data_IF_884364325332
#
_entry.id   IF_884364325332
#
_cell.length_a   1.000
_cell.length_b   1.000
_cell.length_c   1.000
_cell.angle_alpha   90.00
_cell.angle_beta   90.00
_cell.angle_gamma   90.00
#
_symmetry.space_group_name_H-M   'P 1'
#
loop_
_entity.id
_entity.type
_entity.pdbx_description
1 polymer ?
#
# COMPACT_ATOMS: atom_id res chain seq x y z
N UNK A 1 1.17 -24.34 -3.00
CA UNK A 1 1.14 -22.92 -3.63
C UNK A 1 1.72 -21.49 -3.04
N UNK A 2 2.78 -20.75 -3.65
CA UNK A 2 3.73 -20.06 -3.13
C UNK A 2 2.47 -18.60 -3.80
N UNK A 3 2.53 -17.56 -2.94
CA UNK A 3 2.08 -16.19 -3.08
C UNK A 3 2.78 -15.48 -3.65
N UNK A 4 1.99 -14.91 -4.48
CA UNK A 4 3.51 -14.43 -5.37
C UNK A 4 3.24 -12.64 -5.60
N UNK A 5 3.98 -11.48 -4.88
CA UNK A 5 3.01 -10.36 -5.05
C UNK A 5 4.30 -9.44 -5.87
N UNK A 6 3.72 -8.78 -6.86
CA UNK A 6 4.62 -7.42 -7.60
C UNK A 6 4.66 -6.27 -6.70
N UNK A 7 5.53 -5.91 -6.37
CA UNK A 7 5.87 -4.47 -5.40
C UNK A 7 6.05 -3.20 -6.61
N UNK A 8 4.83 -2.60 -6.63
CA UNK A 8 4.68 -1.43 -7.56
C UNK A 8 5.10 -0.31 -6.87
N UNK A 9 4.99 -0.50 -5.65
CA UNK A 9 5.34 0.52 -4.03
C UNK A 9 5.05 2.31 -4.74
N UNK A 10 6.12 2.86 -4.96
CA UNK A 10 5.89 4.13 -5.57
C UNK A 10 6.16 4.00 -6.84
N UNK A 11 6.33 3.39 -7.45
CA UNK A 11 6.90 3.27 -8.97
C UNK A 11 5.74 3.74 -10.14
N UNK A 12 4.64 4.26 -9.62
CA UNK A 12 3.48 4.55 -10.38
C UNK A 12 3.58 5.81 -10.48
N UNK A 13 4.65 6.87 -9.65
CA UNK A 13 4.97 8.69 -9.46
C UNK A 13 3.77 8.88 -9.51
N UNK A 14 2.29 9.03 -9.38
CA UNK A 14 0.91 8.98 -9.26
C UNK A 14 0.05 8.83 -10.46
N UNK A 15 0.64 8.90 -11.56
CA UNK A 15 0.42 8.59 -12.51
C UNK A 15 -0.64 7.13 -13.26
N UNK A 16 -1.87 7.42 -13.68
CA UNK A 16 -3.15 6.12 -13.77
C UNK A 16 -3.23 5.83 -14.52
N UNK A 17 -2.24 6.10 -15.77
CA UNK A 17 -2.06 5.46 -16.89
C UNK A 17 -1.04 4.54 -17.16
N UNK A 18 0.24 4.67 -16.17
CA UNK A 18 1.04 3.82 -16.02
C UNK A 18 0.78 2.68 -15.14
N UNK A 19 0.01 3.47 -13.92
CA UNK A 19 -0.38 1.91 -12.99
C UNK A 19 -1.02 1.14 -13.63
N UNK A 20 -2.30 1.56 -14.01
CA UNK A 20 -2.68 0.61 -15.25
C UNK A 20 -1.87 -0.54 -16.09
N UNK A 21 -0.94 0.33 -16.50
CA UNK A 21 -0.27 -0.89 -17.55
C UNK A 21 0.53 -2.08 -16.40
N UNK A 22 0.85 -1.16 -15.51
CA UNK A 22 1.42 -2.38 -14.29
C UNK A 22 0.53 -3.23 -14.01
N UNK A 23 -0.57 -2.59 -13.49
CA UNK A 23 -1.62 -3.83 -13.00
C UNK A 23 -2.06 -4.60 -13.89
N UNK A 24 -2.05 -4.45 -15.23
CA UNK A 24 -2.12 -5.51 -15.99
C UNK A 24 -1.07 -6.30 -16.64
N UNK A 25 -0.05 -5.80 -16.51
CA UNK A 25 1.53 -6.80 -16.72
C UNK A 25 1.57 -7.92 -15.57
N UNK A 26 0.87 -7.36 -14.25
CA UNK A 26 1.36 -7.71 -13.08
C UNK A 26 0.49 -9.14 -13.14
N UNK A 27 -1.03 -8.81 -13.51
CA UNK A 27 -1.79 -9.90 -14.11
C UNK A 27 -1.66 -11.03 -14.86
N UNK A 28 -1.05 -10.04 -16.44
CA UNK A 28 -0.78 -11.09 -17.18
C UNK A 28 0.42 -11.99 -17.21
N UNK A 29 1.38 -11.74 -16.14
CA UNK A 29 2.70 -12.29 -15.79
C UNK A 29 2.06 -13.46 -14.49
N UNK A 30 1.42 -13.46 -14.16
CA UNK A 30 0.72 -14.40 -13.00
C UNK A 30 0.61 -14.09 -11.32
N UNK A 31 1.05 -12.87 -11.40
CA UNK A 31 1.15 -12.25 -10.00
C UNK A 31 -0.30 -12.30 -9.34
N UNK A 32 -0.15 -13.10 -7.92
CA UNK A 32 -1.51 -12.92 -7.68
C UNK A 32 -2.00 -11.72 -6.82
N UNK A 33 -1.02 -11.06 -6.52
CA UNK A 33 -2.02 -9.27 -6.23
C UNK A 33 0.01 -8.48 -6.39
N UNK A 34 -0.41 -6.97 -6.12
CA UNK A 34 0.36 -5.76 -6.12
C UNK A 34 0.15 -5.36 -4.96
N UNK A 35 1.62 -4.24 -4.63
CA UNK A 35 1.55 -4.10 -3.56
C UNK A 35 2.32 -2.19 -3.47
N UNK A 36 1.68 -1.92 -2.49
CA UNK A 36 1.46 -0.28 -2.48
C UNK A 36 2.06 0.05 -1.39
N UNK A 37 2.08 1.87 -1.23
CA UNK A 37 2.26 2.31 0.13
C UNK A 37 1.34 3.43 0.54
N UNK A 38 1.04 3.43 1.75
CA UNK A 38 0.31 4.52 2.43
C UNK A 38 1.06 5.09 3.24
N UNK A 39 1.43 6.77 3.29
CA UNK A 39 2.71 7.35 3.76
C UNK A 39 2.28 9.14 3.65
N UNK A 40 2.19 9.24 4.60
CA UNK A 40 2.39 11.62 4.97
C UNK A 40 3.54 11.55 4.31
N UNK A 41 2.84 13.14 3.96
CA UNK A 41 4.14 13.85 4.53
C UNK A 41 5.08 13.83 5.70
N UNK A 42 4.99 13.86 6.99
CA UNK A 42 5.68 13.32 7.77
C UNK A 42 6.67 12.41 7.63
N UNK A 43 6.18 11.23 6.93
CA UNK A 43 7.21 10.29 6.69
C UNK A 43 8.37 10.24 5.63
N UNK A 44 8.14 11.44 4.44
CA UNK A 44 9.27 11.77 3.88
C UNK A 44 9.48 13.56 3.94
N UNK A 45 9.45 13.69 5.50
CA UNK A 45 9.76 15.36 5.02
C UNK A 45 11.09 15.60 4.65
N UNK A 46 11.68 14.51 4.95
CA UNK A 46 13.37 15.03 4.66
C UNK A 46 13.93 14.59 3.98
N UNK A 47 13.04 13.36 2.80
CA UNK A 47 13.56 12.93 1.71
C UNK A 47 13.56 13.71 0.54
N UNK A 48 15.13 13.74 -0.58
CA UNK A 48 15.15 14.65 -1.12
C UNK A 48 13.87 14.55 -2.65
N UNK A 49 12.99 13.24 -2.43
CA UNK A 49 12.02 13.32 -3.85
C UNK A 49 10.85 13.20 -3.32
N UNK A 50 10.83 14.18 -2.34
CA UNK A 50 9.19 14.17 -1.03
C UNK A 50 8.02 14.53 -2.26
N UNK A 51 8.24 15.77 -3.49
CA UNK A 51 6.84 15.86 -3.94
C UNK A 51 6.93 14.35 -4.44
N UNK A 52 7.70 13.74 -5.33
CA UNK A 52 7.68 13.14 -6.18
C UNK A 52 6.62 11.54 -5.57
N UNK A 53 7.21 11.64 -4.29
CA UNK A 53 6.85 10.46 -3.40
C UNK A 53 5.36 10.34 -2.84
N UNK A 54 5.37 11.91 -2.11
CA UNK A 54 3.93 12.53 -2.39
C UNK A 54 2.87 12.18 -3.41
N UNK A 55 2.93 12.66 -4.94
CA UNK A 55 2.29 11.82 -5.21
C UNK A 55 1.97 10.11 -5.55
N UNK A 56 2.52 9.73 -5.41
CA UNK A 56 2.52 8.11 -5.46
C UNK A 56 2.38 7.25 -4.42
N UNK A 57 1.71 8.19 -3.20
CA UNK A 57 1.09 7.65 -1.93
C UNK A 57 -0.17 7.15 -1.92
N UNK A 58 -0.85 6.28 -1.45
CA UNK A 58 -2.26 5.82 -1.36
C UNK A 58 -2.96 7.13 -0.78
N UNK A 59 -4.28 7.64 -1.05
CA UNK A 59 -4.58 8.64 -0.54
C UNK A 59 -6.08 8.79 -0.95
N UNK A 60 -6.83 9.47 0.37
CA UNK A 60 -8.28 9.61 0.07
C UNK A 60 -9.02 10.09 -1.43
N UNK A 61 -7.72 11.31 -2.13
CA UNK A 61 -8.01 11.65 -3.64
C UNK A 61 -8.27 10.03 -4.48
N UNK A 62 -7.06 8.97 -4.57
CA UNK A 62 -6.47 8.52 -5.43
C UNK A 62 -7.18 7.02 -4.98
N UNK A 63 -7.48 6.52 -3.38
CA UNK A 63 -7.44 5.01 -3.73
C UNK A 63 -8.87 4.28 -3.96
N UNK A 64 -9.59 4.97 -4.63
CA UNK A 64 -11.19 4.92 -5.55
C UNK A 64 -11.16 4.72 -6.77
N UNK A 65 -9.64 5.27 -7.62
CA UNK A 65 -10.18 4.86 -8.80
C UNK A 65 -8.31 3.78 -8.69
N UNK A 66 -7.65 3.89 -8.02
CA UNK A 66 -6.55 2.59 -8.24
C UNK A 66 -7.34 1.49 -7.39
N UNK A 67 -8.16 1.05 -6.85
CA UNK A 67 -8.98 -0.21 -6.35
C UNK A 67 -10.45 -0.26 -7.58
N UNK A 68 -11.00 0.53 -8.22
CA UNK A 68 -11.59 0.36 -9.56
C UNK A 68 -10.79 -0.01 -10.25
N UNK A 69 -9.63 0.41 -10.91
CA UNK A 69 -8.16 -0.26 -11.89
C UNK A 69 -8.08 -1.69 -11.68
N UNK A 70 -7.73 -2.20 -10.21
CA UNK A 70 -7.52 -3.52 -9.77
C UNK A 70 -8.53 -4.28 -10.03
N UNK A 71 -10.11 -4.06 -9.45
CA UNK A 71 -10.73 -4.50 -10.16
C UNK A 71 -11.47 -5.13 -11.43
N UNK A 72 -11.41 -3.75 -11.97
CA UNK A 72 -11.74 -4.30 -13.37
C UNK A 72 -10.34 -5.10 -14.24
N UNK A 73 -9.28 -5.05 -13.35
CA UNK A 73 -8.42 -5.90 -14.64
C UNK A 73 -8.19 -7.46 -13.78
N UNK A 74 -9.08 -7.68 -12.49
CA UNK A 74 -9.06 -8.50 -12.04
C UNK A 74 -7.83 -9.05 -11.11
N UNK A 75 -6.78 -8.27 -10.06
CA UNK A 75 -5.60 -8.22 -9.47
C UNK A 75 -6.26 -7.62 -7.88
N UNK A 76 -5.57 -8.95 -7.01
CA UNK A 76 -5.72 -8.26 -5.78
C UNK A 76 -4.56 -6.87 -5.46
N UNK A 77 -5.14 -6.51 -4.55
CA UNK A 77 -3.57 -4.98 -4.50
C UNK A 77 -3.93 -5.12 -2.49
N UNK A 78 -2.78 -4.54 -2.09
CA UNK A 78 -3.03 -4.32 -0.84
C UNK A 78 -1.82 -3.38 -0.60
N UNK A 79 -1.56 -3.05 0.87
CA UNK A 79 -0.31 -1.46 1.10
C UNK A 79 -0.19 -2.11 2.28
N UNK A 80 1.38 -0.97 2.15
CA UNK A 80 2.20 -0.86 3.51
C UNK A 80 1.16 0.63 3.91
N UNK A 81 0.71 0.50 5.45
CA UNK A 81 0.72 1.66 5.88
C UNK A 81 1.19 2.38 6.77
N UNK A 82 2.03 3.67 6.85
CA UNK A 82 2.95 4.00 7.66
C UNK A 82 3.04 4.66 8.81
N UNK A 83 1.44 5.39 9.09
CA UNK A 83 0.79 5.90 9.52
C UNK A 83 -0.54 5.58 10.21
N UNK A 84 -0.94 5.84 11.25
CA UNK A 84 -2.43 5.03 12.17
C UNK A 84 -3.33 5.53 10.89
N UNK A 85 -3.45 6.53 10.68
CA UNK A 85 -4.58 7.23 9.94
C UNK A 85 -4.88 6.13 8.39
N UNK A 86 -3.93 5.59 7.47
CA UNK A 86 -3.32 5.02 6.66
C UNK A 86 -4.49 3.85 6.97
N UNK A 87 -4.08 2.78 8.07
CA UNK A 87 -4.57 1.84 8.22
C UNK A 87 -6.29 1.73 8.03
N UNK A 88 -7.14 3.34 8.66
CA UNK A 88 -8.55 3.38 8.32
C UNK A 88 -9.08 3.62 7.40
N UNK A 89 -7.90 4.70 6.26
CA UNK A 89 -8.29 4.35 4.81
C UNK A 89 -8.21 3.51 3.87
N UNK A 90 -7.10 2.41 4.24
CA UNK A 90 -7.04 1.43 3.38
C UNK A 90 -7.81 0.12 3.76
N UNK A 91 -8.71 -0.14 5.04
CA UNK A 91 -9.90 -1.05 5.52
C UNK A 91 -10.41 -1.46 4.84
N UNK A 92 -11.39 -0.61 4.12
CA UNK A 92 -12.55 -0.86 3.23
C UNK A 92 -12.46 -1.24 1.82
N UNK A 93 -11.02 -1.89 1.52
CA UNK A 93 -10.30 -1.69 0.21
C UNK A 93 -9.56 -2.95 -0.07
N UNK A 94 -8.51 -3.21 1.13
CA UNK A 94 -8.26 -4.01 1.10
C UNK A 94 -8.31 -5.65 1.73
N UNK A 95 -7.88 -6.93 1.76
CA UNK A 95 -8.11 -7.75 2.60
C UNK A 95 -6.59 -8.14 3.36
N UNK A 96 -5.55 -7.41 3.41
CA UNK A 96 -4.27 -7.45 3.85
C UNK A 96 -3.78 -6.63 3.76
N UNK A 97 -2.62 -6.44 5.02
CA UNK A 97 -1.80 -5.48 5.47
C UNK A 97 -0.26 -5.91 5.02
N UNK A 98 0.18 -5.09 4.75
CA UNK A 98 1.87 -5.17 4.94
C UNK A 98 2.36 -4.28 6.01
N UNK A 99 3.05 -5.52 6.89
CA UNK A 99 3.57 -4.49 8.53
C UNK A 99 5.31 -4.18 7.42
N UNK A 100 6.07 -3.30 8.08
CA UNK A 100 7.28 -3.52 7.66
C UNK A 100 8.23 -3.70 8.84
N UNK A 101 9.23 -4.21 8.47
CA UNK A 101 10.16 -4.97 9.48
C UNK A 101 10.85 -3.55 10.54
N UNK A 102 11.04 -2.81 10.25
CA UNK A 102 10.88 -1.47 11.10
C UNK A 102 9.67 -1.36 12.04
N UNK A 103 8.66 -1.38 11.46
CA UNK A 103 7.84 -1.35 12.51
C UNK A 103 7.45 -2.34 12.97
N UNK A 104 7.98 -3.94 13.08
CA UNK A 104 7.55 -4.73 13.64
C UNK A 104 9.11 -4.86 14.97
N UNK A 105 10.24 -4.00 14.58
CA UNK A 105 11.16 -3.45 15.51
C UNK A 105 10.68 -2.84 16.46
N UNK A 106 10.03 -1.70 16.19
CA UNK A 106 9.26 -0.65 17.02
C UNK A 106 8.06 -1.13 17.92
N UNK A 107 7.83 -2.68 17.80
CA UNK A 107 6.83 -3.21 18.77
C UNK A 107 7.53 -2.90 20.60
N UNK A 108 8.87 -2.87 20.14
CA UNK A 108 10.28 -2.65 21.64
C UNK A 108 10.18 -1.41 21.86
N UNK A 109 9.61 -0.16 21.04
CA UNK A 109 9.19 1.55 21.30
C UNK A 109 8.36 2.11 20.50
N UNK A 110 7.57 2.36 21.20
CA UNK A 110 6.18 3.56 21.01
C UNK A 110 5.30 3.22 19.51
N UNK A 111 5.28 2.31 18.75
CA UNK A 111 4.80 2.48 17.64
C UNK A 111 3.96 1.42 17.60
N UNK A 112 3.80 0.95 18.63
CA UNK A 112 3.04 -0.32 18.54
C UNK A 112 1.26 0.56 18.37
N UNK A 113 0.84 1.43 18.41
CA UNK A 113 -0.33 2.08 17.82
C UNK A 113 -0.89 1.58 16.32
N UNK A 114 0.36 2.14 15.69
CA UNK A 114 -0.02 1.24 14.07
C UNK A 114 -0.30 -0.11 13.87
N UNK A 115 0.33 -1.13 14.59
CA UNK A 115 0.59 -2.15 14.46
C UNK A 115 -0.88 -3.04 15.04
N UNK A 116 -1.01 -2.10 16.25
CA UNK A 116 -2.50 -2.62 17.04
C UNK A 116 -3.61 -2.32 16.30
N UNK A 117 -3.36 -0.73 15.59
CA UNK A 117 -5.03 -0.53 14.81
C UNK A 117 -4.95 -1.60 12.99
N UNK A 118 -3.62 -2.22 13.00
CA UNK A 118 -3.76 -3.42 11.68
C UNK A 118 -4.63 -4.38 12.34
N UNK A 119 -3.64 -5.05 13.46
CA UNK A 119 -4.26 -6.23 14.49
C UNK A 119 -5.96 -6.02 14.78
N UNK A 120 -6.61 -4.87 14.83
CA UNK A 120 -7.82 -4.69 15.46
C UNK A 120 -8.51 -4.77 13.94
N UNK A 121 -7.80 -4.78 12.52
CA UNK A 121 -8.89 -5.08 11.43
C UNK A 121 -9.07 -6.61 11.35
N UNK A 122 -9.14 -7.21 11.99
CA UNK A 122 -9.08 -8.55 11.77
C UNK A 122 -8.31 -8.98 10.32
N UNK A 123 -7.88 -8.29 9.86
CA UNK A 123 -7.34 -9.19 8.32
C UNK A 123 -5.56 -9.45 8.26
N UNK A 124 -5.54 -10.17 7.41
CA UNK A 124 -4.27 -11.01 7.46
C UNK A 124 -3.43 -9.76 7.25
N UNK A 125 -2.08 -10.11 7.95
CA UNK A 125 -0.92 -9.58 7.80
C UNK A 125 0.33 -10.35 6.97
N UNK A 126 0.94 -9.86 6.05
CA UNK A 126 2.41 -10.01 5.59
C UNK A 126 3.79 -9.06 6.14
#
# INVERSE_FOLDING_TARGET
MTFIVAEIGVNWDGDLKLLKDMLSHAKLYGFDAVKFQAFNENNVKDHPEKSRLMESSITDSNIKKIDSLAKQIGIEWFATPMYKEAVSLLDPYVEKFKIRVSDGRTIFSNTTELVECVLKTGKEIM
#
